data_IF_693480504495
#
_entry.id   IF_693480504495
#
_cell.length_a   1.000
_cell.length_b   1.000
_cell.length_c   1.000
_cell.angle_alpha   90.00
_cell.angle_beta   90.00
_cell.angle_gamma   90.00
#
_symmetry.space_group_name_H-M   'P 1'
#
loop_
_entity.id
_entity.type
_entity.pdbx_description
1 polymer ?
#
# COMPACT_ATOMS: atom_id res chain seq x y z
N UNK A 1 8.26 0.54 29.56
CA UNK A 1 8.07 1.10 28.26
C UNK A 1 6.70 1.01 27.36
N UNK A 2 6.04 1.82 27.12
CA UNK A 2 4.56 1.84 26.38
C UNK A 2 4.93 1.10 24.96
N UNK A 3 4.28 0.03 24.82
CA UNK A 3 4.37 -0.39 23.58
C UNK A 3 3.47 0.07 22.68
N UNK A 4 3.99 1.58 22.54
CA UNK A 4 2.87 1.89 20.95
C UNK A 4 2.52 1.33 19.56
N UNK A 5 1.34 0.20 20.03
CA UNK A 5 0.84 -0.40 18.95
C UNK A 5 0.84 0.66 17.51
N UNK A 6 1.30 0.32 16.44
CA UNK A 6 1.17 1.61 15.50
C UNK A 6 -1.05 1.30 14.97
N UNK A 7 -0.86 2.58 15.09
CA UNK A 7 -2.23 2.20 14.85
C UNK A 7 -2.70 2.19 13.34
N UNK A 8 -3.33 1.48 13.03
CA UNK A 8 -3.61 0.82 11.38
C UNK A 8 -3.73 1.76 10.52
N UNK A 9 -2.84 1.33 9.35
CA UNK A 9 -2.75 2.49 8.51
C UNK A 9 -4.07 2.47 7.74
N UNK A 10 -4.46 4.16 7.48
CA UNK A 10 -5.84 4.82 7.18
C UNK A 10 -5.78 4.73 5.15
N UNK A 11 -6.68 4.24 4.63
CA UNK A 11 -6.66 5.35 3.10
C UNK A 11 -5.21 6.85 2.61
N UNK A 12 -5.06 7.70 3.53
CA UNK A 12 -4.00 8.39 3.50
C UNK A 12 -2.81 8.13 3.58
N UNK A 13 -2.76 7.16 4.37
CA UNK A 13 -1.53 6.43 4.31
C UNK A 13 -1.28 5.56 3.12
N UNK A 14 -1.80 4.80 2.56
CA UNK A 14 -1.84 4.35 1.14
C UNK A 14 -1.88 5.33 0.06
N UNK A 15 -2.16 6.43 -0.12
CA UNK A 15 -2.01 7.30 -0.71
C UNK A 15 -0.75 7.81 -1.12
N UNK A 16 -0.51 8.24 0.46
CA UNK A 16 1.40 8.72 0.62
C UNK A 16 2.05 7.61 -0.49
N UNK A 17 1.99 6.70 0.15
CA UNK A 17 2.68 5.48 -0.17
C UNK A 17 2.70 5.11 -1.50
N UNK A 18 1.54 5.27 -2.04
CA UNK A 18 1.60 5.17 -3.79
C UNK A 18 2.03 6.40 -4.56
N UNK A 19 1.58 7.42 -4.14
CA UNK A 19 2.45 8.91 -4.26
C UNK A 19 3.94 8.96 -4.46
N UNK A 20 4.42 8.31 -3.00
CA UNK A 20 5.82 8.16 -3.32
C UNK A 20 6.24 7.32 -4.33
N UNK A 21 6.07 6.12 -4.64
CA UNK A 21 6.17 5.04 -5.09
C UNK A 21 6.72 5.97 -7.04
N UNK A 22 5.23 6.54 -7.10
CA UNK A 22 4.88 7.14 -8.83
C UNK A 22 6.03 8.69 -8.05
N UNK A 23 6.43 9.47 -7.40
CA UNK A 23 7.23 10.36 -7.18
C UNK A 23 8.74 9.64 -7.33
N UNK A 24 9.05 8.72 -7.41
CA UNK A 24 10.65 7.77 -6.74
C UNK A 24 11.09 8.52 -5.69
N UNK A 25 10.24 9.22 -4.89
CA UNK A 25 10.73 9.42 -3.69
C UNK A 25 10.70 8.23 -2.85
N UNK A 26 10.16 7.28 -2.71
CA UNK A 26 10.34 5.87 -2.25
C UNK A 26 10.50 4.53 -3.31
N UNK A 27 11.29 3.78 -2.44
CA UNK A 27 11.46 2.31 -3.40
C UNK A 27 10.34 1.49 -3.24
N UNK A 28 10.46 0.87 -4.36
CA UNK A 28 9.67 -0.86 -4.54
C UNK A 28 9.96 -1.40 -2.57
N UNK A 29 11.19 -1.75 -2.50
CA UNK A 29 11.28 -2.63 -1.01
C UNK A 29 11.22 -1.62 0.01
N UNK A 30 11.36 -0.62 -0.13
CA UNK A 30 10.57 0.46 1.22
C UNK A 30 9.11 0.04 1.65
N UNK A 31 8.41 0.06 0.51
CA UNK A 31 6.98 0.42 0.37
C UNK A 31 6.61 -0.91 0.57
N UNK A 32 7.03 -2.23 -0.33
CA UNK A 32 6.70 -3.74 0.27
C UNK A 32 6.81 -4.14 1.78
N UNK A 33 8.18 -3.33 2.20
CA UNK A 33 8.69 -4.03 3.29
C UNK A 33 7.25 -3.19 4.83
N UNK A 34 6.87 -1.95 3.97
CA UNK A 34 5.97 -1.13 4.90
C UNK A 34 4.51 -2.33 5.25
N UNK A 35 4.56 -2.03 3.70
CA UNK A 35 2.73 -3.42 3.66
C UNK A 35 2.65 -4.00 4.50
N UNK A 36 4.12 -5.04 4.40
CA UNK A 36 4.30 -6.46 4.82
C UNK A 36 4.26 -6.85 6.43
N UNK A 37 4.25 -5.67 6.78
CA UNK A 37 4.17 -5.06 8.68
C UNK A 37 2.70 -5.43 8.90
N UNK A 38 1.98 -5.29 8.08
CA UNK A 38 0.49 -5.23 8.14
C UNK A 38 0.14 -6.17 7.77
N UNK A 39 -0.10 -6.80 6.31
CA UNK A 39 -0.20 -8.41 6.18
C UNK A 39 -0.03 -8.99 6.79
N UNK A 40 1.31 -9.37 7.35
CA UNK A 40 2.15 -10.70 8.25
C UNK A 40 1.30 -10.60 9.92
N UNK A 41 0.79 -9.48 9.99
CA UNK A 41 0.27 -9.62 11.62
C UNK A 41 -0.56 -10.38 11.95
N UNK A 42 -1.07 -10.87 12.26
CA UNK A 42 -1.69 -12.20 13.37
C UNK A 42 -3.66 -11.23 13.46
N UNK A 43 -3.18 -10.22 13.87
CA UNK A 43 -4.70 -8.74 13.68
C UNK A 43 -4.26 -7.88 13.61
N UNK A 44 -4.34 -6.73 11.79
CA UNK A 44 -3.49 -5.90 12.19
C UNK A 44 -4.87 -5.17 12.36
N UNK A 45 -5.98 -5.15 12.69
CA UNK A 45 -7.22 -4.16 12.98
C UNK A 45 -7.35 -2.87 11.88
N UNK A 46 -7.49 -3.69 10.53
CA UNK A 46 -7.91 -2.97 9.52
C UNK A 46 -9.34 -3.50 9.04
N UNK A 47 -10.11 -3.30 9.18
CA UNK A 47 -11.53 -3.67 8.73
C UNK A 47 -12.21 -2.63 7.60
N UNK A 48 -11.21 -1.73 6.52
CA UNK A 48 -11.68 -1.02 5.62
C UNK A 48 -11.10 -2.22 4.79
N UNK A 49 -11.90 -2.57 3.90
CA UNK A 49 -11.25 -3.58 2.60
C UNK A 49 -10.48 -2.65 1.51
N UNK A 50 -10.79 -1.67 1.28
CA UNK A 50 -9.80 -0.62 -0.03
C UNK A 50 -8.90 -0.91 0.53
N UNK A 51 -8.63 -0.33 1.60
CA UNK A 51 -6.90 -0.48 2.62
C UNK A 51 -6.41 -1.73 2.58
N UNK A 52 -7.23 -2.43 2.59
CA UNK A 52 -6.35 -3.88 3.02
C UNK A 52 -6.38 -4.65 1.71
N UNK A 53 -7.26 -4.34 0.75
CA UNK A 53 -6.55 -4.72 -0.59
C UNK A 53 -5.50 -3.90 -1.46
N UNK A 54 -5.33 -2.38 -1.23
CA UNK A 54 -4.38 -1.79 -1.31
C UNK A 54 -2.71 -2.30 -1.08
N UNK A 55 -2.88 -2.47 0.37
CA UNK A 55 -1.95 -3.13 1.40
C UNK A 55 -1.26 -4.59 1.01
N UNK A 56 -2.22 -5.33 0.38
CA UNK A 56 -1.72 -6.45 0.02
C UNK A 56 -1.06 -6.58 -1.31
N UNK A 57 -1.62 -5.62 -2.05
CA UNK A 57 -0.63 -5.00 -3.43
C UNK A 57 0.45 -4.57 -3.09
N UNK A 58 0.46 -3.31 -2.43
CA UNK A 58 1.51 -2.89 -1.88
C UNK A 58 3.28 -3.63 -1.53
N UNK A 59 2.50 -4.72 -0.53
CA UNK A 59 3.39 -5.34 0.16
C UNK A 59 3.84 -6.82 -0.94
N UNK A 60 3.24 -6.53 -2.59
CA UNK A 60 3.95 -7.48 -3.22
C UNK A 60 4.50 -6.59 -4.94
N UNK A 61 4.40 -5.13 -3.91
CA UNK A 61 5.37 -4.17 -5.40
C UNK A 61 6.39 -4.17 -5.65
N UNK A 62 7.42 -5.31 -4.98
CA UNK A 62 8.96 -5.60 -4.97
C UNK A 62 9.07 -6.65 -5.87
N UNK A 63 8.00 -7.65 -6.13
CA UNK A 63 8.05 -9.26 -6.68
C UNK A 63 8.15 -8.89 -8.27
N UNK A 64 9.16 -9.81 -8.58
CA UNK A 64 9.71 -9.40 -10.08
C UNK A 64 9.35 -10.50 -10.73
N UNK A 65 8.55 -10.51 -12.15
CA UNK A 65 8.32 -10.99 -13.40
C UNK A 65 9.90 -12.22 -13.63
N UNK A 66 10.72 -11.53 -13.31
CA UNK A 66 12.24 -12.07 -14.45
C UNK A 66 13.56 -11.13 -13.60
N UNK A 67 14.24 -11.77 -13.49
CA UNK A 67 15.97 -10.83 -13.18
C UNK A 67 15.62 -9.71 -13.46
N UNK A 68 14.92 -8.67 -14.54
CA UNK A 68 15.34 -7.16 -15.09
C UNK A 68 14.27 -6.31 -14.88
N UNK A 69 12.59 -7.37 -14.17
CA UNK A 69 11.06 -7.31 -14.78
C UNK A 69 10.64 -7.11 -13.61
N UNK A 70 10.06 -6.21 -12.75
CA UNK A 70 8.68 -5.89 -12.07
C UNK A 70 7.45 -6.41 -12.43
N UNK A 71 7.00 -6.75 -11.84
CA UNK A 71 5.00 -7.42 -11.64
C UNK A 71 4.21 -6.29 -11.79
N UNK A 72 4.37 -4.78 -11.39
CA UNK A 72 3.95 -4.06 -11.10
C UNK A 72 4.57 -2.74 -11.75
N UNK A 73 3.78 -1.56 -12.38
CA UNK A 73 4.77 -0.59 -12.79
C UNK A 73 3.61 1.16 -12.81
N UNK A 74 3.94 1.96 -13.05
CA UNK A 74 2.93 3.38 -12.60
C UNK A 74 1.82 2.86 -12.91
N UNK A 75 1.43 2.51 -14.35
CA UNK A 75 -0.11 2.12 -14.62
C UNK A 75 -1.03 1.40 -13.49
N UNK A 76 -0.59 0.25 -12.82
CA UNK A 76 -0.89 -0.59 -11.89
C UNK A 76 -0.59 0.81 -10.54
N UNK A 77 -0.14 1.11 -10.11
CA UNK A 77 0.00 2.30 -8.75
C UNK A 77 -0.67 3.49 -9.23
N UNK A 78 -1.24 3.98 -10.61
CA UNK A 78 -2.17 4.52 -10.84
C UNK A 78 -3.48 4.24 -10.42
N UNK A 79 -4.08 2.93 -11.00
CA UNK A 79 -5.07 2.23 -11.14
C UNK A 79 -5.34 2.11 -9.45
N UNK A 80 -4.53 1.63 -8.56
CA UNK A 80 -4.42 1.59 -7.26
C UNK A 80 -4.84 3.08 -6.68
N UNK A 81 -3.93 4.16 -7.35
CA UNK A 81 -4.31 5.30 -6.45
C UNK A 81 -5.73 5.98 -6.67
N UNK A 82 -6.36 5.54 -8.11
CA UNK A 82 -7.55 5.71 -8.21
C UNK A 82 -8.70 5.11 -7.34
N UNK A 83 -8.71 3.95 -7.38
CA UNK A 83 -9.39 3.30 -6.63
C UNK A 83 -9.42 3.57 -5.25
N UNK A 84 -8.34 4.24 -4.47
CA UNK A 84 -8.62 4.59 -2.97
C UNK A 84 -8.98 5.92 -2.68
N UNK A 85 -8.89 6.56 -3.87
CA UNK A 85 -9.40 8.01 -3.96
C UNK A 85 -11.04 7.98 -4.25
N UNK A 86 -11.43 7.19 -5.24
CA UNK A 86 -12.89 6.95 -5.06
C UNK A 86 -13.44 6.36 -3.86
N UNK A 87 -12.91 5.46 -3.44
CA UNK A 87 -13.56 5.05 -1.86
C UNK A 87 -13.51 6.28 -1.06
N UNK A 88 -13.23 7.09 -1.40
CA UNK A 88 -12.95 8.64 -0.03
C UNK A 88 -14.15 9.22 -0.72
N UNK A 89 -14.94 9.27 -1.84
CA UNK A 89 -15.63 10.12 -2.48
C UNK A 89 -16.74 9.39 -2.84
N UNK A 90 -17.62 8.28 -2.14
CA UNK A 90 -18.78 8.09 -2.93
C UNK A 90 -19.84 8.63 -2.46
N UNK A 91 -19.37 9.57 -4.08
CA UNK A 91 -20.60 10.68 -4.46
C UNK A 91 -21.70 11.04 -3.70
N UNK A 92 -21.90 11.82 -2.56
CA UNK A 92 -22.97 12.70 -2.18
C UNK A 92 -24.63 11.95 -2.50
#
# INVERSE_FOLDING_TARGET
MRNLVPSPPSQADIRDMLRGLLAGSLSREEVSRWAQRWVGAVDPGIDDPVVWRALTRLGGVDLRASTDEYLYYDPDFHSWLDEVEDAIDPGD
#
